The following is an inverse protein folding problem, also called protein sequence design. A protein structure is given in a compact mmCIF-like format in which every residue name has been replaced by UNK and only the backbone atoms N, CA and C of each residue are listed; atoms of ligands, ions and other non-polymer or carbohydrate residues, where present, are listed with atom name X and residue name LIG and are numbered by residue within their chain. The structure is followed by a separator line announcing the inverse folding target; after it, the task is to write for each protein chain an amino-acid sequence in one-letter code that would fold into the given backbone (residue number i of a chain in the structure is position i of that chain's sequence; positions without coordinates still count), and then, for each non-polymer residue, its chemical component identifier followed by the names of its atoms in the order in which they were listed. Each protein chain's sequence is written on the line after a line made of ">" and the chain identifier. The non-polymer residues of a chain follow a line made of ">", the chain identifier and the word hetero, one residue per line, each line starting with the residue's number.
data_IF_137641780471
#
_entry.id   IF_137641780471
#
_cell.length_a   1.000
_cell.length_b   1.000
_cell.length_c   1.000
_cell.angle_alpha   90.00
_cell.angle_beta   90.00
_cell.angle_gamma   90.00
#
_symmetry.space_group_name_H-M   'P 1'
#
loop_
_entity.id
_entity.type
_entity.pdbx_description
1 polymer ?
#
# COMPACT_ATOMS: atom_id res chain seq x y z
N UNK A 1 14.02 -39.17 -43.75
CA UNK A 1 15.17 -40.13 -43.88
C UNK A 1 16.53 -39.25 -43.62
N UNK A 2 17.37 -39.57 -42.73
CA UNK A 2 18.39 -40.71 -42.32
C UNK A 2 19.16 -40.45 -43.16
N UNK A 3 20.31 -40.35 -43.58
CA UNK A 3 22.10 -41.16 -42.03
C UNK A 3 22.69 -40.25 -42.72
N UNK A 4 23.54 -39.83 -41.04
CA UNK A 4 24.62 -40.19 -39.72
C UNK A 4 26.01 -40.82 -40.22
N UNK A 5 26.39 -40.26 -38.96
CA UNK A 5 28.03 -40.76 -39.09
C UNK A 5 29.14 -39.96 -39.52
N UNK A 6 30.09 -39.43 -39.00
CA UNK A 6 31.28 -39.88 -39.06
C UNK A 6 32.06 -39.77 -37.33
N UNK A 7 32.67 -41.03 -36.18
CA UNK A 7 33.03 -40.45 -35.27
C UNK A 7 34.48 -41.46 -35.40
N UNK A 8 35.85 -41.05 -34.82
CA UNK A 8 37.17 -41.66 -34.84
C UNK A 8 37.69 -41.29 -33.76
N UNK A 9 38.11 -41.91 -33.04
CA UNK A 9 38.70 -42.01 -31.68
C UNK A 9 40.61 -42.21 -32.00
N UNK A 10 41.16 -41.82 -31.47
CA UNK A 10 42.58 -42.04 -31.03
C UNK A 10 43.06 -41.71 -30.00
N UNK A 11 43.25 -42.81 -28.83
CA UNK A 11 44.42 -42.21 -27.54
C UNK A 11 45.64 -42.94 -27.53
N UNK A 12 46.25 -42.31 -27.37
CA UNK A 12 47.94 -43.60 -26.85
C UNK A 12 47.98 -42.42 -25.56
N UNK A 13 48.94 -43.15 -24.54
CA UNK A 13 49.52 -42.34 -23.29
C UNK A 13 50.29 -43.47 -23.22
N UNK A 14 51.28 -43.92 -22.29
CA UNK A 14 52.29 -42.38 -21.31
C UNK A 14 53.76 -43.05 -21.29
N UNK A 15 54.83 -42.42 -20.88
CA UNK A 15 55.82 -42.60 -20.02
C UNK A 15 56.12 -41.87 -18.63
N UNK A 16 56.79 -42.39 -17.60
CA UNK A 16 56.74 -41.68 -16.41
C UNK A 16 57.87 -41.50 -16.17
N UNK A 17 58.68 -40.88 -15.47
CA UNK A 17 59.95 -41.03 -14.43
C UNK A 17 59.93 -40.30 -13.21
N UNK A 18 60.32 -40.39 -12.15
CA UNK A 18 60.43 -40.07 -11.24
C UNK A 18 61.23 -39.44 -10.40
N UNK A 19 61.42 -38.40 -9.22
CA UNK A 19 61.93 -37.58 -8.51
C UNK A 19 63.16 -37.56 -7.31
N UNK A 20 63.89 -37.09 -7.21
CA UNK A 20 64.86 -36.99 -5.86
C UNK A 20 64.55 -35.97 -4.59
N UNK A 21 64.56 -36.83 -3.93
CA UNK A 21 64.78 -36.88 -2.31
C UNK A 21 64.98 -35.77 -1.31
N UNK A 22 64.04 -35.54 -0.25
CA UNK A 22 63.85 -34.88 1.01
C UNK A 22 65.43 -35.30 1.55
N UNK A 23 65.62 -33.64 2.05
CA UNK A 23 66.95 -33.90 2.89
C UNK A 23 66.77 -32.98 4.28
N UNK A 24 66.49 -33.81 5.43
CA UNK A 24 66.25 -33.57 6.92
C UNK A 24 66.95 -32.64 7.53
N UNK A 25 67.14 -31.30 8.16
CA UNK A 25 67.96 -31.05 9.13
C UNK A 25 67.10 -30.09 10.11
N UNK A 26 67.57 -30.79 11.61
CA UNK A 26 67.10 -30.30 12.59
C UNK A 26 67.87 -29.27 13.01
N UNK A 27 66.63 -27.98 13.53
CA UNK A 27 66.94 -26.94 14.76
C UNK A 27 68.44 -26.40 14.93
N UNK A 28 68.04 -24.82 14.78
CA UNK A 28 68.26 -24.06 16.03
C UNK A 28 67.29 -23.14 16.52
N UNK A 29 66.64 -22.48 17.42
CA UNK A 29 65.89 -22.28 18.22
C UNK A 29 66.13 -20.87 18.57
N UNK A 30 65.84 -19.94 17.63
CA UNK A 30 65.63 -18.33 18.39
C UNK A 30 63.97 -17.80 17.64
N UNK A 31 63.86 -17.37 18.96
CA UNK A 31 62.63 -16.47 18.98
C UNK A 31 62.93 -15.23 17.93
N UNK A 32 61.54 -15.01 17.14
CA UNK A 32 61.04 -13.57 17.68
C UNK A 32 59.93 -12.90 16.74
N UNK A 33 58.82 -12.96 17.14
CA UNK A 33 57.63 -12.55 16.99
C UNK A 33 57.10 -11.78 15.44
N UNK A 34 56.26 -12.73 15.05
CA UNK A 34 55.14 -11.52 14.02
C UNK A 34 54.17 -12.57 13.23
N UNK A 35 53.39 -13.57 13.65
CA UNK A 35 52.20 -14.09 13.31
C UNK A 35 51.17 -13.48 13.44
N UNK A 36 49.94 -13.11 13.16
CA UNK A 36 48.64 -12.83 13.56
C UNK A 36 48.15 -11.33 13.39
N UNK A 37 48.32 -10.54 12.33
CA UNK A 37 47.76 -9.58 11.63
C UNK A 37 46.66 -9.96 10.52
N UNK A 38 46.68 -10.56 10.04
CA UNK A 38 46.22 -10.95 8.50
C UNK A 38 45.04 -12.21 8.81
N UNK A 39 45.05 -13.29 9.84
CA UNK A 39 44.24 -13.89 10.28
C UNK A 39 42.75 -12.83 10.80
N UNK A 40 43.04 -11.95 11.99
CA UNK A 40 42.41 -11.15 12.83
C UNK A 40 40.91 -10.53 12.02
N UNK A 41 42.20 -9.66 10.77
CA UNK A 41 41.16 -8.84 10.07
C UNK A 41 39.72 -9.63 8.86
N UNK A 42 40.28 -10.75 8.60
CA UNK A 42 39.11 -12.02 8.14
C UNK A 42 38.16 -12.11 9.31
N UNK A 43 38.20 -12.10 10.31
CA UNK A 43 37.03 -12.54 11.18
C UNK A 43 35.90 -11.54 11.87
N UNK A 44 36.95 -9.93 11.66
CA UNK A 44 36.12 -9.09 12.21
C UNK A 44 35.53 -8.54 10.99
N UNK A 45 35.61 -8.87 9.65
CA UNK A 45 35.02 -8.38 8.87
C UNK A 45 33.37 -9.17 8.30
N UNK A 46 33.34 -10.92 9.36
CA UNK A 46 32.19 -11.29 9.02
C UNK A 46 31.54 -11.61 10.48
N UNK A 47 31.76 -10.87 10.94
CA UNK A 47 31.34 -10.53 12.87
C UNK A 47 30.77 -9.16 12.93
N UNK A 48 30.33 -8.43 11.43
CA UNK A 48 29.76 -7.18 11.78
C UNK A 48 28.78 -7.64 10.54
N UNK A 49 28.07 -7.99 10.04
CA UNK A 49 26.91 -8.13 9.40
C UNK A 49 25.86 -8.58 9.95
N UNK A 50 25.45 -8.61 11.44
CA UNK A 50 24.39 -8.34 12.09
C UNK A 50 24.41 -7.58 13.58
N UNK A 51 24.03 -6.17 12.60
CA UNK A 51 23.44 -4.93 13.05
C UNK A 51 22.93 -4.17 12.09
N UNK A 52 22.03 -4.24 11.47
CA UNK A 52 21.10 -3.64 11.01
C UNK A 52 19.66 -3.41 12.21
N UNK A 53 19.61 -2.35 13.24
CA UNK A 53 18.85 -2.01 13.74
C UNK A 53 17.84 -0.71 13.60
N UNK A 54 17.03 -0.29 13.30
CA UNK A 54 16.38 0.94 14.18
C UNK A 54 16.29 2.40 12.83
N UNK A 55 17.36 2.69 12.22
CA UNK A 55 17.31 3.31 11.26
C UNK A 55 15.60 3.66 10.51
N UNK A 56 15.29 2.29 9.40
CA UNK A 56 14.09 2.41 8.77
C UNK A 56 12.92 2.51 9.63
N UNK A 57 12.93 1.69 10.91
CA UNK A 57 11.96 1.46 11.88
C UNK A 57 11.91 2.44 12.99
N UNK A 58 12.28 3.95 13.01
CA UNK A 58 12.45 5.18 13.34
C UNK A 58 11.56 6.11 12.56
N UNK A 59 11.93 6.07 11.66
CA UNK A 59 11.11 6.67 10.55
C UNK A 59 9.35 6.26 10.04
N UNK A 60 9.17 5.00 10.19
CA UNK A 60 7.89 4.51 10.15
C UNK A 60 7.44 4.64 11.59
N UNK A 61 7.93 4.63 13.06
CA UNK A 61 7.36 5.06 14.02
C UNK A 61 7.05 6.26 13.90
N UNK A 62 7.79 6.73 13.39
CA UNK A 62 8.05 8.64 14.02
C UNK A 62 7.14 9.28 13.02
N UNK A 63 6.31 8.41 11.54
CA UNK A 63 5.64 8.69 10.85
C UNK A 63 4.02 8.35 11.12
N UNK A 64 4.17 7.45 12.16
CA UNK A 64 2.79 6.66 12.62
C UNK A 64 2.79 7.62 13.89
N UNK A 65 3.71 8.65 13.95
CA UNK A 65 3.05 9.50 14.75
C UNK A 65 2.47 10.56 14.48
N UNK A 66 1.48 10.83 13.70
CA UNK A 66 1.16 11.98 12.79
C UNK A 66 -0.21 11.51 12.19
N UNK A 67 -0.70 10.40 12.09
CA UNK A 67 -1.97 10.37 12.37
C UNK A 67 -2.97 10.06 12.81
N UNK A 68 -4.44 10.85 12.41
CA UNK A 68 -4.96 11.16 13.41
C UNK A 68 -5.89 9.31 13.32
N UNK A 69 -6.19 9.68 14.79
CA UNK A 69 -6.98 7.89 15.31
C UNK A 69 -8.13 8.15 14.57
N UNK A 70 -8.66 6.94 14.64
CA UNK A 70 -9.86 6.47 13.72
C UNK A 70 -11.10 7.30 14.59
N UNK A 71 -12.08 7.80 14.59
CA UNK A 71 -13.16 8.37 15.43
C UNK A 71 -13.97 7.17 15.76
N UNK A 72 -14.53 7.44 16.69
CA UNK A 72 -15.54 6.64 17.71
C UNK A 72 -16.66 7.07 17.65
N UNK A 73 -17.17 6.94 16.51
CA UNK A 73 -19.10 6.43 15.41
C UNK A 73 -19.55 5.91 16.46
N UNK A 74 -20.52 7.26 16.47
CA UNK A 74 -22.50 6.36 17.07
C UNK A 74 -22.80 5.55 16.19
N UNK A 75 -22.87 4.17 15.99
CA UNK A 75 -23.61 3.20 15.00
C UNK A 75 -25.05 3.00 15.71
N UNK A 76 -25.46 3.86 16.42
CA UNK A 76 -27.28 3.59 16.74
C UNK A 76 -28.20 4.40 15.29
N UNK A 77 -29.15 3.95 15.18
CA UNK A 77 -30.06 3.73 14.06
C UNK A 77 -29.28 3.57 12.52
N UNK A 78 -27.74 3.04 12.33
CA UNK A 78 -27.63 2.86 11.15
C UNK A 78 -27.83 1.27 10.80
N UNK A 79 -28.53 0.91 9.66
CA UNK A 79 -28.44 -0.03 8.87
C UNK A 79 -27.28 -1.03 9.23
N UNK A 80 -27.59 -2.55 9.37
CA UNK A 80 -26.44 -3.52 8.83
C UNK A 80 -25.51 -3.35 7.60
N UNK A 81 -25.72 -2.65 7.00
CA UNK A 81 -24.41 -2.58 5.59
C UNK A 81 -24.01 -1.12 5.76
N UNK A 82 -24.58 -0.56 6.49
CA UNK A 82 -23.70 0.92 7.03
C UNK A 82 -22.68 0.53 7.90
N UNK A 83 -23.36 -0.39 9.44
CA UNK A 83 -22.38 -1.11 10.14
C UNK A 83 -21.07 -2.28 9.30
N UNK A 84 -21.77 -2.62 8.61
CA UNK A 84 -20.43 -3.67 7.69
C UNK A 84 -19.38 -2.30 7.10
N UNK A 85 -19.71 -1.37 6.48
CA UNK A 85 -18.95 -0.26 5.48
C UNK A 85 -18.03 0.13 6.65
N UNK A 86 -18.37 0.41 8.26
CA UNK A 86 -17.72 1.21 8.69
C UNK A 86 -16.82 -0.13 9.24
N UNK A 87 -16.97 -0.65 9.77
CA UNK A 87 -16.34 -1.83 10.36
C UNK A 87 -14.98 -2.35 9.44
N UNK A 88 -15.54 -2.32 7.87
CA UNK A 88 -14.37 -3.12 7.02
C UNK A 88 -13.46 -1.69 6.89
N UNK A 89 -13.69 -0.10 6.93
CA UNK A 89 -13.06 1.22 6.37
C UNK A 89 -11.96 0.77 7.96
N UNK A 90 -12.73 0.87 9.03
CA UNK A 90 -11.92 0.68 10.47
C UNK A 90 -11.06 -0.20 10.64
N UNK A 91 -11.17 -1.43 10.24
CA UNK A 91 -10.13 -2.64 9.87
C UNK A 91 -9.27 -2.23 8.82
N UNK A 92 -9.68 -1.71 7.67
CA UNK A 92 -8.68 -1.42 6.69
C UNK A 92 -7.79 -0.43 7.18
N UNK A 93 -8.35 0.86 8.00
CA UNK A 93 -7.46 1.72 8.62
C UNK A 93 -6.30 1.09 9.58
N UNK A 94 -6.49 0.10 10.44
CA UNK A 94 -5.66 -0.15 11.55
C UNK A 94 -4.60 -0.89 10.86
N UNK A 95 -4.41 -1.38 9.76
CA UNK A 95 -3.42 -2.28 8.38
C UNK A 95 -2.17 -0.87 8.33
N UNK A 96 -2.35 0.16 8.17
CA UNK A 96 -2.19 1.77 7.99
C UNK A 96 -1.21 0.82 6.35
N UNK A 97 -2.51 0.96 5.54
CA UNK A 97 -2.23 0.99 4.15
C UNK A 97 -0.98 2.02 3.74
N UNK A 98 -0.52 1.53 2.73
CA UNK A 98 0.47 2.83 1.89
C UNK A 98 0.46 2.19 0.80
N UNK A 99 0.74 3.43 0.03
CA UNK A 99 1.37 3.29 -1.87
C UNK A 99 1.76 1.90 -1.93
N UNK A 100 1.42 1.27 -3.07
CA UNK A 100 2.06 -0.12 -3.56
C UNK A 100 2.12 -0.73 -2.76
N UNK A 101 1.79 -1.13 -1.38
CA UNK A 101 1.69 -2.12 -0.25
C UNK A 101 1.00 -3.17 -0.68
N UNK A 102 1.41 -4.48 -0.02
CA UNK A 102 0.34 -5.46 -0.51
C UNK A 102 -1.54 -5.59 0.26
N UNK A 103 -1.30 -4.34 0.91
CA UNK A 103 -3.04 -3.97 1.36
C UNK A 103 -3.60 -3.34 0.54
N UNK A 104 -3.13 -2.34 -0.10
CA UNK A 104 -3.32 -1.35 -0.98
C UNK A 104 -3.17 -2.27 -2.84
N UNK A 105 -2.68 -3.08 -2.81
CA UNK A 105 -2.22 -4.58 -3.99
C UNK A 105 -3.71 -5.17 -3.96
N UNK A 106 -4.25 -5.50 -2.91
CA UNK A 106 -5.70 -6.24 -2.71
C UNK A 106 -6.95 -4.72 -3.42
N UNK A 107 -6.75 -3.58 -2.83
CA UNK A 107 -7.97 -2.87 -3.40
C UNK A 107 -7.54 -2.52 -5.38
N UNK A 108 -6.71 -2.08 -5.74
CA UNK A 108 -6.53 -2.20 -6.77
C UNK A 108 -6.25 -3.68 -7.71
N UNK A 109 -6.53 -4.48 -7.54
CA UNK A 109 -5.91 -5.81 -7.77
C UNK A 109 -5.23 -6.03 -8.97
N UNK A 110 -3.41 -5.46 -7.86
CA UNK A 110 -2.45 -5.52 -8.51
C UNK A 110 -1.83 -4.41 -8.95
N UNK A 111 -2.73 -3.20 -9.63
CA UNK A 111 -2.21 -2.20 -10.45
C UNK A 111 -1.50 -0.79 -9.88
N UNK A 112 -0.29 -0.36 -10.02
CA UNK A 112 0.20 0.33 -9.47
C UNK A 112 -0.35 1.61 -9.60
N UNK A 113 -1.61 2.21 -9.20
CA UNK A 113 -2.11 3.65 -9.68
C UNK A 113 -2.92 4.54 -7.95
N UNK A 114 -2.77 5.63 -8.48
CA UNK A 114 -4.10 6.03 -6.80
C UNK A 114 -5.21 5.65 -7.09
N UNK A 115 -4.97 4.59 -5.77
CA UNK A 115 -6.32 3.93 -5.12
C UNK A 115 -7.23 4.47 -4.01
N UNK A 116 -8.00 6.18 -4.26
CA UNK A 116 -8.70 6.57 -3.42
C UNK A 116 -10.20 5.90 -3.72
N UNK A 117 -10.50 6.07 -4.99
CA UNK A 117 -11.52 5.54 -5.87
C UNK A 117 -11.66 3.68 -5.70
N UNK A 118 -10.45 3.30 -5.52
CA UNK A 118 -10.61 1.77 -5.28
C UNK A 118 -10.68 1.39 -4.32
N UNK A 119 -10.29 2.01 -3.02
CA UNK A 119 -10.44 1.71 -1.65
C UNK A 119 -11.96 1.92 -1.43
N UNK A 120 -12.64 2.92 -1.78
CA UNK A 120 -14.09 2.97 -1.94
C UNK A 120 -15.11 1.57 -2.81
N UNK A 121 -14.16 1.68 -3.88
CA UNK A 121 -15.06 0.22 -4.40
C UNK A 121 -14.99 -0.87 -3.75
N UNK A 122 -13.69 -0.85 -2.75
CA UNK A 122 -13.48 -2.46 -2.76
C UNK A 122 -14.31 -2.43 -1.06
N UNK A 123 -14.12 -1.65 -0.59
CA UNK A 123 -15.07 -1.36 0.88
C UNK A 123 -16.33 -1.84 0.31
N UNK A 124 -17.32 -1.22 -1.01
CA UNK A 124 -18.67 -1.48 -0.64
C UNK A 124 -18.74 -2.69 -1.56
N UNK A 125 -17.84 -3.33 -2.39
CA UNK A 125 -18.26 -4.58 -2.63
C UNK A 125 -17.91 -5.64 -1.75
N UNK A 126 -16.76 -5.69 -0.95
CA UNK A 126 -17.15 -6.41 0.50
C UNK A 126 -18.22 -6.12 1.38
N UNK A 127 -18.28 -5.29 1.20
CA UNK A 127 -19.77 -4.79 2.31
C UNK A 127 -21.40 -5.76 1.99
N UNK A 128 -21.26 -6.30 0.34
CA UNK A 128 -22.20 -6.88 -0.42
C UNK A 128 -22.87 -6.00 -1.28
N UNK A 129 -22.61 -4.56 -1.83
CA UNK A 129 -23.31 -3.58 -2.05
C UNK A 129 -22.29 -2.99 -3.32
N UNK A 130 -21.59 -3.76 -4.19
CA UNK A 130 -20.86 -3.55 -5.35
C UNK A 130 -21.60 -2.21 -6.03
N UNK A 131 -20.46 -0.94 -6.33
CA UNK A 131 -20.74 -0.38 -7.17
C UNK A 131 -21.08 -1.18 -8.92
N UNK A 132 -21.13 -0.15 -9.77
CA UNK A 132 -21.44 -0.74 -11.54
C UNK A 132 -20.87 0.02 -12.20
N UNK A 133 -19.11 -0.38 -12.56
CA UNK A 133 -19.04 0.88 -13.56
C UNK A 133 -19.71 0.56 -14.79
N UNK A 134 -19.66 2.01 -15.09
CA UNK A 134 -20.60 2.66 -16.10
C UNK A 134 -20.32 1.82 -17.55
N UNK A 135 -19.32 1.97 -17.94
CA UNK A 135 -18.72 0.62 -18.87
C UNK A 135 -18.71 -0.35 -19.14
N UNK A 136 -17.81 -1.44 -17.90
CA UNK A 136 -17.54 -2.20 -17.29
C UNK A 136 -18.40 -3.25 -17.09
N UNK A 137 -19.07 -2.59 -16.38
CA UNK A 137 -20.12 -3.18 -15.32
C UNK A 137 -19.88 -3.71 -14.19
N UNK A 138 -18.29 -3.78 -14.23
CA UNK A 138 -17.40 -4.50 -13.14
C UNK A 138 -17.61 -3.65 -11.77
N UNK A 139 -17.07 -4.82 -10.45
CA UNK A 139 -17.38 -3.09 -9.22
C UNK A 139 -16.74 -2.23 -8.65
N UNK A 140 -15.35 -2.52 -9.63
CA UNK A 140 -14.16 -1.52 -9.35
C UNK A 140 -14.21 -0.57 -10.09
N UNK A 141 -14.40 0.70 -9.64
CA UNK A 141 -14.45 2.44 -10.67
C UNK A 141 -13.29 2.85 -9.88
N UNK A 142 -12.16 2.83 -10.62
CA UNK A 142 -10.53 3.49 -9.55
C UNK A 142 -10.67 5.00 -10.39
N UNK A 143 -11.33 5.75 -11.35
CA UNK A 143 -11.21 6.96 -11.45
C UNK A 143 -12.24 7.76 -11.00
N UNK A 144 -12.39 8.86 -10.17
CA UNK A 144 -12.57 10.00 -9.37
C UNK A 144 -14.06 10.45 -10.26
N UNK A 145 -13.51 10.65 -11.44
CA UNK A 145 -14.67 11.11 -12.45
C UNK A 145 -15.62 9.96 -13.25
N UNK A 146 -14.92 8.72 -13.42
CA UNK A 146 -16.21 7.62 -13.61
C UNK A 146 -16.86 7.72 -12.24
N UNK A 147 -16.24 7.57 -10.86
CA UNK A 147 -17.36 7.66 -9.54
C UNK A 147 -18.17 8.38 -9.71
N UNK A 148 -18.05 9.57 -10.26
CA UNK A 148 -18.86 10.64 -10.12
C UNK A 148 -19.94 10.36 -11.25
N UNK A 149 -19.63 10.19 -12.48
CA UNK A 149 -20.93 9.72 -13.34
C UNK A 149 -21.83 8.78 -12.89
N UNK A 150 -20.87 7.73 -11.70
CA UNK A 150 -21.53 6.25 -11.78
C UNK A 150 -23.13 7.21 -10.70
N UNK A 151 -22.76 8.36 -9.73
CA UNK A 151 -23.85 8.65 -8.49
C UNK A 151 -24.72 9.64 -9.58
N UNK A 152 -24.19 10.30 -10.59
CA UNK A 152 -24.88 11.02 -11.48
C UNK A 152 -26.01 10.01 -12.36
N UNK A 153 -25.35 9.09 -12.79
CA UNK A 153 -26.63 7.68 -13.61
C UNK A 153 -27.63 7.79 -12.49
N UNK A 154 -27.25 7.22 -11.24
CA UNK A 154 -27.74 6.61 -9.99
C UNK A 154 -28.50 7.89 -9.76
N UNK A 155 -28.56 9.27 -9.96
CA UNK A 155 -29.26 10.26 -9.44
C UNK A 155 -28.98 10.52 -8.33
N UNK A 156 -28.02 10.26 -7.64
CA UNK A 156 -27.59 10.67 -6.10
C UNK A 156 -26.24 11.30 -5.85
N UNK A 157 -25.92 11.99 -7.04
CA UNK A 157 -25.17 13.65 -6.96
C UNK A 157 -25.86 14.49 -6.64
N UNK A 158 -24.79 15.32 -5.68
CA UNK A 158 -25.77 16.27 -4.99
C UNK A 158 -24.44 17.07 -4.27
N UNK A 159 -24.43 18.22 -5.16
CA UNK A 159 -23.79 19.66 -5.01
C UNK A 159 -23.29 20.03 -3.80
N UNK A 160 -22.60 20.61 -3.15
CA UNK A 160 -22.57 21.16 -1.88
C UNK A 160 -23.26 22.10 -2.20
N UNK A 161 -24.28 22.52 -1.05
CA UNK A 161 -24.87 23.49 -0.86
C UNK A 161 -26.29 23.05 -1.13
N UNK A 162 -26.89 22.21 -1.80
CA UNK A 162 -28.30 22.09 -3.02
C UNK A 162 -28.87 21.33 -1.67
N UNK A 163 -29.19 21.01 -0.34
CA UNK A 163 -30.05 20.96 0.86
C UNK A 163 -29.14 19.64 1.30
N UNK A 164 -29.04 18.51 0.51
CA UNK A 164 -27.91 16.99 1.11
C UNK A 164 -27.54 17.10 2.16
N UNK A 165 -27.87 16.63 3.05
CA UNK A 165 -27.28 15.86 4.20
C UNK A 165 -26.36 15.32 3.98
N UNK A 166 -24.58 14.92 4.01
CA UNK A 166 -24.00 13.43 4.40
C UNK A 166 -24.21 12.67 5.19
N UNK A 167 -24.26 11.06 4.79
CA UNK A 167 -24.51 10.37 5.80
C UNK A 167 -23.24 9.20 5.92
N UNK A 168 -23.02 8.42 6.73
CA UNK A 168 -21.95 7.30 7.13
C UNK A 168 -22.04 7.08 5.56
N UNK A 169 -21.14 6.15 4.80
CA UNK A 169 -21.26 5.51 3.77
C UNK A 169 -21.06 6.82 2.12
N UNK A 170 -21.36 7.30 2.47
CA UNK A 170 -21.70 8.41 1.39
C UNK A 170 -20.31 8.82 0.77
N UNK A 171 -20.02 9.40 -0.77
CA UNK A 171 -18.69 9.55 -1.04
C UNK A 171 -18.79 10.61 -1.33
N UNK A 172 -17.56 11.55 -0.89
CA UNK A 172 -17.38 13.19 -1.01
C UNK A 172 -16.19 13.32 -2.49
N UNK A 173 -16.58 14.47 -3.14
CA UNK A 173 -15.61 14.17 -4.22
C UNK A 173 -15.13 15.88 -4.04
N UNK A 174 -13.97 15.95 -5.00
CA UNK A 174 -12.84 16.93 -4.34
C UNK A 174 -11.91 17.20 -5.83
N UNK A 175 -12.10 18.06 -6.28
CA UNK A 175 -11.86 18.71 -7.35
C UNK A 175 -11.08 20.50 -7.35
N UNK A 176 -9.65 20.57 -8.01
CA UNK A 176 -8.67 21.15 -7.60
C UNK A 176 -7.76 21.00 -6.73
N UNK A 177 -7.54 21.95 -5.95
CA UNK A 177 -6.98 21.81 -4.46
C UNK A 177 -7.26 20.56 -3.79
N UNK A 178 -6.56 19.37 -3.88
CA UNK A 178 -7.48 18.52 -3.16
C UNK A 178 -6.68 18.16 -1.75
N UNK A 179 -7.39 17.44 -0.71
CA UNK A 179 -7.17 16.48 0.26
C UNK A 179 -5.53 15.28 0.35
N UNK A 180 -5.41 15.14 -0.94
CA UNK A 180 -4.55 14.59 -1.22
C UNK A 180 -3.16 15.62 -1.19
N UNK A 181 -3.04 16.16 -1.79
CA UNK A 181 -2.02 17.53 -1.97
C UNK A 181 -1.33 17.32 -3.11
N UNK A 182 -1.48 16.00 -3.61
CA UNK A 182 -0.83 15.56 -5.10
C UNK A 182 -1.78 15.84 -6.31
N UNK A 183 -2.43 15.34 -5.66
CA UNK A 183 -3.91 15.41 -7.20
C UNK A 183 -5.08 16.48 -7.40
N UNK A 184 -5.37 16.75 -8.81
CA UNK A 184 -6.27 17.77 -9.70
C UNK A 184 -8.16 17.04 -8.87
N UNK A 185 -7.68 15.62 -8.86
CA UNK A 185 -8.91 15.28 -8.09
C UNK A 185 -9.10 13.55 -7.14
N UNK A 186 -10.44 14.01 -5.97
CA UNK A 186 -9.93 13.01 -4.91
C UNK A 186 -11.49 12.70 -4.51
N UNK A 187 -11.27 11.61 -4.00
CA UNK A 187 -12.84 10.94 -3.12
C UNK A 187 -11.98 10.51 -1.95
N UNK A 188 -13.03 10.37 -0.89
CA UNK A 188 -12.76 10.43 0.18
C UNK A 188 -14.53 9.62 0.91
N UNK A 189 -14.51 8.61 1.49
CA UNK A 189 -16.50 8.27 1.91
C UNK A 189 -16.11 9.15 3.04
N UNK A 190 -17.27 9.25 3.43
CA UNK A 190 -17.78 9.81 4.74
C UNK A 190 -17.57 9.02 5.95
N UNK A 191 -17.55 9.47 7.00
CA UNK A 191 -17.60 8.61 7.99
C UNK A 191 -18.91 9.52 9.83
N UNK A 192 -19.02 10.69 9.47
CA UNK A 192 -19.48 11.31 9.73
C UNK A 192 -19.85 12.85 9.72
N UNK A 193 -21.24 13.82 10.16
CA UNK A 193 -20.67 15.29 10.29
C UNK A 193 -20.95 15.55 11.10
N UNK A 194 -20.69 16.43 11.54
CA UNK A 194 -20.19 17.23 13.85
C UNK A 194 -20.25 18.44 13.17
N UNK A 195 -21.70 19.27 12.90
CA UNK A 195 -21.74 20.65 13.11
C UNK A 195 -21.58 21.06 11.39
N UNK A 196 -20.48 21.75 11.28
CA UNK A 196 -20.29 21.82 9.93
C UNK A 196 -18.97 21.70 9.38
N UNK A 197 -18.66 19.98 10.65
CA UNK A 197 -17.46 19.60 10.07
C UNK A 197 -18.30 17.92 9.36
N UNK A 198 -17.47 17.77 8.19
CA UNK A 198 -17.23 16.72 7.45
C UNK A 198 -15.89 15.82 7.84
N UNK A 199 -16.38 14.50 8.76
CA UNK A 199 -15.31 13.63 8.51
C UNK A 199 -15.26 12.21 8.02
N UNK A 200 -14.05 12.39 6.74
CA UNK A 200 -13.36 11.64 6.31
C UNK A 200 -12.59 10.49 5.97
N UNK A 201 -12.69 9.52 5.29
CA UNK A 201 -11.59 8.28 5.00
C UNK A 201 -11.41 8.17 3.96
N UNK A 202 -10.06 8.35 3.50
CA UNK A 202 -9.50 8.76 1.70
C UNK A 202 -8.47 7.43 1.38
N UNK A 203 -8.04 7.04 0.70
CA UNK A 203 -6.64 6.49 0.46
C UNK A 203 -6.28 7.46 -0.60
N UNK A 204 -4.58 7.04 -0.71
CA UNK A 204 -3.59 7.87 -1.38
C UNK A 204 -3.65 9.41 -0.88
N UNK A 205 -3.93 9.51 0.33
CA UNK A 205 -3.56 10.68 1.00
C UNK A 205 -2.56 11.60 1.52
N UNK A 206 -1.66 12.84 1.39
CA UNK A 206 -0.45 13.53 1.48
C UNK A 206 0.48 12.69 1.18
N UNK A 207 1.62 13.28 1.27
CA UNK A 207 2.89 12.72 0.73
C UNK A 207 3.11 11.49 1.05
N UNK A 208 3.20 10.46 1.93
CA UNK A 208 2.92 9.45 2.59
C UNK A 208 1.98 8.42 1.79
N UNK A 209 1.52 8.86 0.88
CA UNK A 209 0.44 7.95 0.22
C UNK A 209 -0.21 6.91 1.14
N UNK A 210 -0.83 7.53 2.15
CA UNK A 210 -1.70 6.27 3.23
C UNK A 210 -2.88 6.89 3.18
N UNK A 211 -3.48 5.79 3.84
CA UNK A 211 -5.11 6.04 4.49
C UNK A 211 -5.44 6.49 5.31
N UNK A 212 -6.18 7.74 5.28
CA UNK A 212 -6.30 9.08 5.87
C UNK A 212 -7.70 9.62 6.67
N UNK A 213 -7.93 9.95 8.39
CA UNK A 213 -8.93 10.10 8.02
C UNK A 213 -8.49 11.76 8.57
N UNK A 214 -10.03 12.85 7.58
CA UNK A 214 -9.68 13.84 7.77
C UNK A 214 -10.87 14.45 8.23
N UNK A 215 -10.66 15.80 8.70
CA UNK A 215 -11.91 16.50 9.42
C UNK A 215 -12.20 17.94 9.40
N UNK A 216 -12.80 18.25 7.80
CA UNK A 216 -12.63 19.29 6.79
C UNK A 216 -14.01 20.35 7.42
N UNK A 217 -13.72 21.54 6.90
CA UNK A 217 -15.13 22.52 6.87
C UNK A 217 -16.44 21.31 5.91
N UNK A 218 -17.57 21.54 6.26
CA UNK A 218 -18.47 20.94 5.39
C UNK A 218 -18.84 22.36 4.26
N UNK A 219 -18.32 22.92 3.37
CA UNK A 219 -18.55 24.11 2.69
C UNK A 219 -17.85 24.21 1.63
N UNK A 220 -18.67 24.09 0.30
CA UNK A 220 -17.97 24.57 -0.96
C UNK A 220 -16.60 25.20 -1.55
N UNK A 221 -15.68 23.80 -2.00
CA UNK A 221 -14.50 24.45 -2.36
C UNK A 221 -13.69 24.25 -1.36
N UNK A 222 -13.93 23.79 0.10
CA UNK A 222 -12.85 23.34 1.36
C UNK A 222 -12.37 22.60 0.69
N UNK A 223 -10.77 22.78 0.78
CA UNK A 223 -10.15 21.63 0.08
C UNK A 223 -10.81 20.94 -1.43
N UNK A 224 -11.07 22.04 -2.43
CA UNK A 224 -11.79 21.52 -3.56
C UNK A 224 -13.00 20.31 -3.29
N UNK A 225 -13.69 20.58 -2.23
CA UNK A 225 -15.08 19.36 -2.12
C UNK A 225 -15.62 20.47 -2.75
N UNK A 226 -16.57 19.38 -3.83
CA UNK A 226 -17.75 19.72 -4.99
C UNK A 226 -18.71 19.27 -4.51
N UNK A 227 -19.25 17.92 -3.80
CA UNK A 227 -20.06 17.25 -4.33
C UNK A 227 -20.25 15.84 -3.53
N UNK A 228 -21.05 15.68 -3.49
CA UNK A 228 -21.35 14.10 -2.16
C UNK A 228 -22.12 13.29 -3.04
N UNK A 229 -21.49 12.01 -3.51
CA UNK A 229 -22.63 10.68 -3.88
C UNK A 229 -23.16 9.94 -2.60
N UNK A 230 -24.55 10.25 -2.66
CA UNK A 230 -25.38 9.33 -1.50
C UNK A 230 -25.25 8.01 -2.14
N UNK A 231 -24.15 7.79 -0.90
CA UNK A 231 -24.50 5.99 -0.98
C UNK A 231 -26.41 5.04 -1.04
N UNK A 232 -26.77 5.66 -0.62
CA UNK A 232 -28.58 5.01 -0.32
C UNK A 232 -28.66 4.09 0.66
N UNK A 233 -26.98 3.16 1.39
CA UNK A 233 -26.85 2.47 1.96
C UNK A 233 -27.44 2.28 3.58
N UNK A 234 -28.02 3.43 3.89
CA UNK A 234 -28.62 3.91 5.07
C UNK A 234 -30.08 3.75 5.63
N UNK A 235 -30.73 3.53 3.98
CA UNK A 235 -32.22 2.81 4.08
C UNK A 235 -32.23 1.75 4.23
N UNK A 236 -33.17 1.36 5.17
CA UNK A 236 -33.40 0.02 6.20
C UNK A 236 -33.98 -0.50 4.87
N UNK A 237 -33.63 -2.29 4.65
CA UNK A 237 -34.14 -3.35 4.29
C UNK A 237 -35.16 -3.69 4.41
#
# INVERSE_FOLDING_TARGET
>A
MRVNRNYQVRRRRPVATTPPKRVWSRRKLSLLVATLVVGGVVWQLAAHRDTAPAVESTQQAVLSSTRTDFPVIETTGFSDTQKRVLALAQQEYQKNPINYDKTVMKYTEGFEESWCGDFISWVFNQAGTPFVHPDTKYWRIPGVQTLMTYYQQEGAYHEIGDGYKPQMGDVAFYFGETPDGGSSEHVAMVLEVRGDTIVTIGGNEGDDGILRVRYDKLAAGTKGLVAIGASGIGVKS
#
